data_IF_921068924026
#
_entry.id   IF_921068924026
#
_cell.length_a   1.000
_cell.length_b   1.000
_cell.length_c   1.000
_cell.angle_alpha   90.00
_cell.angle_beta   90.00
_cell.angle_gamma   90.00
#
_symmetry.space_group_name_H-M   'P 1'
#
loop_
_entity.id
_entity.type
_entity.pdbx_description
1 polymer ?
#
# COMPACT_ATOMS: atom_id res chain seq x y z
N UNK A 1 -20.38 -18.95 13.42
CA UNK A 1 -21.19 -18.79 12.46
C UNK A 1 -21.34 -17.78 12.64
N UNK A 2 -21.63 -16.66 11.64
CA UNK A 2 -22.27 -15.40 11.69
C UNK A 2 -23.07 -15.25 10.41
N UNK A 3 -24.69 -14.71 11.11
CA UNK A 3 -25.48 -14.48 9.69
C UNK A 3 -25.23 -13.23 8.87
N UNK A 4 -24.07 -12.50 9.20
CA UNK A 4 -24.24 -11.07 8.44
C UNK A 4 -22.59 -10.69 9.04
N UNK A 5 -22.52 -10.12 8.09
CA UNK A 5 -20.75 -9.54 8.34
C UNK A 5 -20.38 -7.78 8.09
N UNK A 6 -20.91 -7.05 9.32
CA UNK A 6 -20.39 -5.85 8.52
C UNK A 6 -18.80 -4.74 8.37
N UNK A 7 -18.45 -5.02 7.20
CA UNK A 7 -17.15 -4.29 7.16
C UNK A 7 -17.17 -2.82 7.37
N UNK A 8 -16.07 -2.56 8.27
CA UNK A 8 -16.28 -0.88 8.25
C UNK A 8 -14.63 -0.57 7.81
N UNK A 9 -14.07 -0.80 6.71
CA UNK A 9 -12.50 -0.56 6.68
C UNK A 9 -12.54 1.56 6.54
N UNK A 10 -11.27 1.93 6.70
CA UNK A 10 -11.07 2.87 6.61
C UNK A 10 -10.19 3.11 4.85
N UNK A 11 -10.67 4.21 4.37
CA UNK A 11 -10.37 4.93 2.69
C UNK A 11 -8.71 5.25 3.14
N UNK A 12 -7.23 4.55 2.95
CA UNK A 12 -6.23 5.09 3.41
C UNK A 12 -5.24 4.90 2.18
N UNK A 13 -4.45 5.44 1.84
CA UNK A 13 -3.12 4.91 1.25
C UNK A 13 -2.26 4.42 1.94
N UNK A 14 -1.50 2.96 1.09
CA UNK A 14 -0.44 1.97 1.38
C UNK A 14 0.63 2.24 1.05
N UNK A 15 1.86 1.93 1.59
CA UNK A 15 3.45 2.44 0.78
C UNK A 15 2.80 0.62 -0.89
N UNK A 16 3.09 -0.39 0.18
CA UNK A 16 3.27 -1.25 -0.67
C UNK A 16 1.51 -1.66 -1.64
N UNK A 17 0.37 -1.64 -0.93
CA UNK A 17 -0.99 -2.27 -2.01
C UNK A 17 -1.01 -1.11 -2.54
N UNK A 18 -0.76 0.04 -2.81
CA UNK A 18 -1.44 1.71 -3.02
C UNK A 18 -2.33 1.67 -2.04
N UNK A 19 -3.46 1.07 -1.66
CA UNK A 19 -4.52 1.82 -0.97
C UNK A 19 -4.71 0.73 0.23
N UNK A 20 -5.73 0.86 1.36
CA UNK A 20 -5.88 0.38 1.91
C UNK A 20 -7.58 0.29 1.77
N UNK A 21 -8.47 -0.60 1.47
CA UNK A 21 -9.87 -0.65 1.54
C UNK A 21 -10.63 -2.02 2.03
N UNK A 22 -11.97 -2.27 2.00
CA UNK A 22 -12.40 -3.38 2.43
C UNK A 22 -11.86 -4.91 1.79
N UNK A 23 -11.43 -4.88 0.91
CA UNK A 23 -10.65 -6.39 0.90
C UNK A 23 -9.74 -6.20 1.84
N UNK A 24 -8.54 -5.83 2.07
CA UNK A 24 -7.46 -5.67 2.57
C UNK A 24 -7.89 -5.52 4.03
N UNK A 25 -8.49 -4.86 4.39
CA UNK A 25 -9.72 -4.44 5.92
C UNK A 25 -9.83 -5.92 6.75
N UNK A 26 -9.76 -7.16 5.81
CA UNK A 26 -10.19 -8.63 6.46
C UNK A 26 -9.04 -9.16 7.14
N UNK A 27 -7.54 -8.75 6.57
CA UNK A 27 -6.28 -8.87 7.38
C UNK A 27 -6.54 -8.92 8.61
N UNK A 28 -7.18 -7.71 9.35
CA UNK A 28 -7.53 -7.96 10.89
C UNK A 28 -7.86 -9.07 11.22
N UNK A 29 -8.95 -9.59 10.50
CA UNK A 29 -9.62 -11.18 11.13
C UNK A 29 -8.58 -12.52 11.31
N UNK A 30 -7.03 -11.93 10.70
CA UNK A 30 -6.36 -13.21 10.86
C UNK A 30 -5.44 -13.23 11.51
N UNK A 31 -4.79 -14.08 12.94
CA UNK A 31 -4.11 -13.94 13.65
C UNK A 31 -2.73 -13.57 13.39
N UNK A 32 -1.77 -12.85 14.14
CA UNK A 32 -0.61 -12.29 13.75
C UNK A 32 0.43 -13.11 13.09
N UNK A 33 0.59 -14.49 13.20
CA UNK A 33 1.61 -15.22 12.96
C UNK A 33 1.17 -15.43 11.45
N UNK A 34 -0.27 -15.84 11.09
CA UNK A 34 -0.52 -15.33 9.62
C UNK A 34 -0.47 -14.01 9.19
N UNK A 35 -0.49 -12.94 9.34
CA UNK A 35 -0.79 -11.61 8.99
C UNK A 35 0.93 -11.66 8.59
N UNK A 36 1.90 -12.66 9.65
CA UNK A 36 3.16 -12.08 8.93
C UNK A 36 4.18 -12.92 7.77
N UNK A 37 2.88 -14.39 7.85
CA UNK A 37 2.97 -15.24 6.45
C UNK A 37 3.05 -14.50 5.64
N UNK A 38 1.21 -13.62 5.68
CA UNK A 38 0.77 -13.02 4.49
C UNK A 38 2.30 -11.88 3.77
N UNK A 39 3.01 -11.03 5.12
CA UNK A 39 3.86 -10.47 4.31
C UNK A 39 5.32 -11.52 3.45
N UNK A 40 5.28 -12.86 3.80
CA UNK A 40 6.58 -13.28 3.19
C UNK A 40 5.96 -14.00 1.80
N UNK A 41 4.56 -13.90 1.60
CA UNK A 41 4.07 -14.41 0.51
C UNK A 41 3.79 -13.52 -0.82
N UNK A 42 4.22 -12.51 -0.48
CA UNK A 42 3.76 -10.81 -0.66
C UNK A 42 1.95 -10.72 -0.66
N UNK A 43 1.70 -9.49 -0.56
CA UNK A 43 0.07 -8.93 0.27
C UNK A 43 -0.66 -9.38 -0.43
N UNK A 44 -0.30 -8.84 -2.03
CA UNK A 44 -1.55 -9.06 -3.06
C UNK A 44 -2.72 -10.21 -3.20
N UNK A 45 -2.07 -11.52 -3.57
CA UNK A 45 -2.25 -12.86 -3.36
C UNK A 45 -3.29 -13.18 -2.61
N UNK A 46 -2.57 -12.75 -1.10
CA UNK A 46 -3.30 -13.83 0.31
C UNK A 46 -3.82 -12.63 0.87
N UNK A 47 -4.42 -10.88 0.12
CA UNK A 47 -5.43 -9.94 0.29
C UNK A 47 -6.31 -10.88 -0.33
N UNK A 48 -6.55 -11.63 -1.82
CA UNK A 48 -7.58 -11.70 -2.98
C UNK A 48 -8.16 -13.27 -1.82
N UNK A 49 -7.10 -14.15 -2.12
CA UNK A 49 -7.81 -15.45 -1.48
C UNK A 49 -8.57 -15.50 -0.23
N UNK A 50 -7.87 -14.45 0.75
CA UNK A 50 -9.21 -14.18 1.83
C UNK A 50 -10.57 -13.88 1.27
N UNK A 51 -10.32 -12.88 0.71
CA UNK A 51 -11.63 -12.51 0.57
C UNK A 51 -12.43 -13.64 -0.50
N UNK A 52 -11.85 -14.65 -0.98
CA UNK A 52 -12.82 -15.77 -1.78
C UNK A 52 -13.34 -16.29 -0.52
N UNK A 53 -12.52 -16.71 0.68
CA UNK A 53 -12.94 -17.49 2.05
C UNK A 53 -13.83 -16.54 2.75
N UNK A 54 -13.91 -15.48 3.24
CA UNK A 54 -14.35 -14.97 3.80
C UNK A 54 -15.29 -13.93 3.53
N UNK A 55 -16.71 -13.84 3.56
CA UNK A 55 -17.94 -12.99 2.46
C UNK A 55 -18.07 -11.92 3.06
N UNK A 56 -17.84 -10.73 2.72
CA UNK A 56 -18.42 -9.20 3.55
C UNK A 56 -19.73 -9.02 2.67
N UNK A 57 -21.21 -9.00 3.92
CA UNK A 57 -22.19 -8.43 3.15
C UNK A 57 -22.85 -7.14 3.11
N UNK A 58 -22.08 -6.03 4.24
CA UNK A 58 -22.10 -4.74 4.14
C UNK A 58 -20.57 -4.18 4.41
N UNK A 59 -20.52 -3.45 3.45
CA UNK A 59 -19.31 -2.82 3.62
C UNK A 59 -19.77 -1.13 3.91
N UNK A 60 -19.39 -0.32 4.94
CA UNK A 60 -19.34 0.93 5.53
C UNK A 60 -18.08 1.83 5.35
N UNK A 61 -17.49 1.94 4.36
CA UNK A 61 -16.10 2.66 4.37
C UNK A 61 -15.95 4.17 4.31
N UNK A 62 -15.08 4.63 5.76
CA UNK A 62 -14.89 5.81 6.21
C UNK A 62 -13.86 6.40 5.10
N UNK A 63 -14.17 7.43 4.62
CA UNK A 63 -13.22 8.53 4.23
C UNK A 63 -13.15 9.56 4.41
N UNK A 64 -13.80 9.98 5.96
CA UNK A 64 -14.10 11.12 6.33
C UNK A 64 -12.52 12.11 6.09
N UNK A 65 -11.57 11.35 6.75
CA UNK A 65 -10.05 12.07 7.35
C UNK A 65 -9.13 11.55 7.01
N UNK A 66 -8.68 10.88 5.73
CA UNK A 66 -7.87 9.64 5.61
C UNK A 66 -6.69 10.47 5.57
N UNK A 67 -5.63 9.57 5.63
CA UNK A 67 -4.24 9.89 4.95
C UNK A 67 -4.29 9.20 3.53
N UNK A 68 -3.92 9.67 2.52
CA UNK A 68 -4.01 9.22 1.26
C UNK A 68 -2.65 8.57 0.79
N UNK A 69 -1.38 8.40 1.86
CA UNK A 69 -0.70 8.72 0.98
C UNK A 69 0.53 7.13 1.63
N UNK A 70 0.02 7.13 3.25
CA UNK A 70 0.62 6.37 3.76
C UNK A 70 -0.42 5.91 4.91
N UNK A 71 -0.02 4.46 5.59
CA UNK A 71 -0.47 3.76 6.33
C UNK A 71 -0.91 3.93 7.80
N UNK A 72 0.48 4.83 8.17
CA UNK A 72 0.16 5.42 9.68
C UNK A 72 -0.36 6.33 9.79
N UNK A 73 -0.28 7.07 8.88
CA UNK A 73 -0.83 8.38 8.84
C UNK A 73 0.15 9.58 9.04
N UNK A 74 0.11 10.85 9.10
CA UNK A 74 0.32 11.78 9.75
C UNK A 74 0.44 12.82 8.69
N UNK A 75 -0.52 12.55 7.76
CA UNK A 75 -1.10 13.91 6.67
C UNK A 75 -3.03 13.52 6.12
N UNK A 76 -3.29 13.81 7.38
CA UNK A 76 -5.00 13.93 7.27
C UNK A 76 -5.47 14.62 6.20
N UNK A 77 -6.28 14.53 5.05
CA UNK A 77 -7.06 15.11 4.21
C UNK A 77 -7.99 15.00 4.04
N UNK A 78 -9.09 16.03 4.86
CA UNK A 78 -10.40 16.35 4.78
C UNK A 78 -11.13 15.52 3.24
N UNK A 79 -11.52 14.37 2.85
CA UNK A 79 -12.45 13.90 1.81
C UNK A 79 -13.56 13.82 2.29
N UNK A 80 -14.24 14.01 3.69
CA UNK A 80 -16.00 14.31 3.80
C UNK A 80 -16.76 13.15 3.32
N UNK A 81 -16.45 11.79 3.11
CA UNK A 81 -17.39 11.30 2.81
C UNK A 81 -17.32 9.52 3.27
N UNK A 82 -18.94 8.79 3.58
CA UNK A 82 -18.73 7.56 3.65
C UNK A 82 -19.54 6.76 2.56
N UNK A 83 -18.75 5.50 2.18
CA UNK A 83 -19.38 4.75 1.12
C UNK A 83 -20.17 3.94 1.74
N UNK A 84 -20.90 3.07 1.07
CA UNK A 84 -22.35 2.02 1.39
C UNK A 84 -22.01 1.32 -0.20
N UNK A 85 -21.49 0.15 0.24
CA UNK A 85 -21.47 -0.84 -0.32
C UNK A 85 -21.78 -2.46 -0.65
N UNK A 86 -22.03 -3.38 -1.60
CA UNK A 86 -22.06 -5.00 -1.11
C UNK A 86 -21.19 -5.31 -1.58
N UNK A 87 -20.76 -5.12 -2.66
CA UNK A 87 -19.45 -5.78 -3.12
C UNK A 87 -18.24 -5.43 -2.98
N UNK A 88 -17.38 -5.95 -2.25
CA UNK A 88 -16.03 -5.21 -2.15
C UNK A 88 -14.96 -4.77 -3.31
N UNK A 89 -14.85 -5.87 -4.21
CA UNK A 89 -13.95 -5.11 -5.24
C UNK A 89 -14.86 -3.86 -6.09
N UNK A 90 -15.52 -3.89 -6.21
CA UNK A 90 -16.29 -2.14 -6.73
C UNK A 90 -15.92 -1.27 -5.83
N UNK A 91 -16.51 -1.53 -4.49
CA UNK A 91 -15.90 -0.26 -3.08
C UNK A 91 -14.40 -0.20 -3.00
N UNK A 92 -13.84 -1.20 -3.22
CA UNK A 92 -12.28 -0.72 -3.31
C UNK A 92 -11.72 -0.07 -4.82
N UNK A 93 -12.33 -0.39 -5.99
CA UNK A 93 -11.91 -0.10 -7.00
C UNK A 93 -12.50 1.61 -7.09
N UNK A 94 -13.65 2.36 -6.20
CA UNK A 94 -14.08 3.64 -6.30
C UNK A 94 -13.41 4.31 -5.37
N UNK A 95 -12.93 3.73 -3.89
CA UNK A 95 -11.44 3.76 -3.25
C UNK A 95 -10.24 4.32 -4.19
N UNK A 96 -9.70 3.36 -4.53
CA UNK A 96 -8.99 3.12 -5.77
C UNK A 96 -8.75 5.22 -6.13
N UNK A 97 -9.57 5.40 -6.78
CA UNK A 97 -10.25 6.40 -7.57
C UNK A 97 -9.92 7.66 -7.17
N UNK A 98 -10.96 7.46 -5.62
CA UNK A 98 -10.60 8.29 -4.61
C UNK A 98 -9.10 8.85 -4.43
N UNK A 99 -8.34 7.88 -4.41
CA UNK A 99 -7.29 8.47 -3.81
C UNK A 99 -6.13 8.64 -4.77
N UNK A 100 -6.64 8.85 -6.58
CA UNK A 100 -5.90 9.01 -7.42
C UNK A 100 -5.09 8.22 -8.42
N UNK A 101 -5.77 6.79 -7.73
CA UNK A 101 -5.29 5.76 -8.59
C UNK A 101 -5.88 5.12 -9.33
N UNK A 102 -5.47 4.52 -10.50
CA UNK A 102 -6.93 3.44 -11.13
C UNK A 102 -6.77 2.20 -10.75
N UNK A 103 -7.47 1.84 -10.81
CA UNK A 103 -8.14 0.55 -10.33
C UNK A 103 -7.08 -0.80 -10.76
N UNK A 104 -6.65 -0.70 -11.64
CA UNK A 104 -5.63 -1.49 -12.27
C UNK A 104 -4.18 -1.55 -11.88
N UNK A 105 -3.73 -0.53 -11.16
CA UNK A 105 -3.02 -0.14 -10.73
C UNK A 105 -2.61 -1.08 -9.22
N UNK A 106 -3.87 -0.89 -8.73
CA UNK A 106 -3.91 -1.91 -7.43
C UNK A 106 -4.27 -3.27 -7.54
N UNK A 107 -2.73 -4.00 -7.56
CA UNK A 107 -2.93 -5.58 -8.02
C UNK A 107 -3.76 -6.52 -7.17
N UNK A 108 -4.17 -5.97 -6.51
CA UNK A 108 -5.05 -6.82 -5.13
C UNK A 108 -6.23 -6.77 -6.15
N UNK A 109 -6.81 -6.02 -6.42
CA UNK A 109 -8.12 -6.06 -6.80
C UNK A 109 -8.75 -6.30 -8.26
N UNK A 110 -7.64 -6.32 -8.86
CA UNK A 110 -7.40 -7.67 -10.08
C UNK A 110 -7.34 -8.78 -9.80
N UNK A 111 -6.53 -8.98 -8.98
CA UNK A 111 -6.83 -10.70 -8.90
C UNK A 111 -8.10 -10.81 -8.43
N UNK A 112 -8.73 -10.14 -6.80
CA UNK A 112 -10.10 -10.46 -6.46
C UNK A 112 -10.97 -10.50 -7.72
N UNK A 113 -11.14 -9.54 -8.71
CA UNK A 113 -11.82 -9.47 -9.78
C UNK A 113 -11.62 -10.94 -10.49
N UNK A 114 -10.81 -11.11 -11.04
CA UNK A 114 -10.16 -12.48 -11.59
C UNK A 114 -10.67 -13.95 -10.86
N UNK A 115 -10.83 -13.68 -9.37
CA UNK A 115 -11.41 -15.13 -8.34
C UNK A 115 -13.05 -14.66 -8.23
N UNK A 116 -13.43 -13.86 -8.98
CA UNK A 116 -14.93 -13.74 -9.51
C UNK A 116 -15.07 -13.73 -7.55
N UNK A 117 -14.82 -12.65 -6.69
CA UNK A 117 -14.98 -12.20 -5.73
C UNK A 117 -15.57 -10.63 -5.60
N UNK A 118 -15.69 -10.01 -6.52
CA UNK A 118 -16.30 -8.75 -6.88
C UNK A 118 -16.37 -8.41 -8.40
N UNK A 119 -16.90 -7.18 -9.05
CA UNK A 119 -17.21 -6.62 -9.66
C UNK A 119 -16.32 -5.72 -10.17
N UNK A 120 -15.69 -5.32 -11.20
CA UNK A 120 -14.84 -3.73 -11.72
C UNK A 120 -16.03 -2.88 -11.83
N UNK A 121 -15.62 -1.39 -11.56
CA UNK A 121 -15.93 -0.77 -11.58
C UNK A 121 -16.36 -0.38 -13.13
N UNK A 122 -17.31 0.17 -13.83
CA UNK A 122 -17.45 0.15 -14.97
C UNK A 122 -18.60 1.40 -15.50
N UNK A 123 -19.14 1.56 -16.88
CA UNK A 123 -20.04 2.65 -16.63
C UNK A 123 -21.75 2.12 -16.61
N UNK A 124 -21.56 0.96 -16.28
CA UNK A 124 -22.93 0.32 -15.80
C UNK A 124 -22.83 0.69 -14.61
N UNK A 125 -22.16 0.64 -13.78
CA UNK A 125 -21.90 0.67 -11.90
C UNK A 125 -22.90 2.37 -12.05
N UNK A 126 -23.72 1.78 -10.79
CA UNK A 126 -24.56 2.73 -10.02
C UNK A 126 -23.88 3.17 -8.96
N UNK A 127 -23.46 4.61 -9.17
CA UNK A 127 -23.26 5.55 -7.59
C UNK A 127 -23.98 6.40 -7.37
N UNK A 128 -24.68 6.47 -6.31
CA UNK A 128 -26.01 7.26 -6.18
C UNK A 128 -24.77 8.29 -4.66
N UNK A 129 -24.98 10.04 -5.08
CA UNK A 129 -24.69 10.40 -4.02
C UNK A 129 -26.20 11.09 -3.22
N UNK A 130 -25.89 10.45 -1.75
CA UNK A 130 -27.41 10.83 -0.96
C UNK A 130 -26.57 12.51 -0.70
N UNK A 131 -25.86 13.32 -0.61
CA UNK A 131 -25.87 14.60 -0.60
C UNK A 131 -25.04 15.30 -1.42
N UNK A 132 -25.79 16.10 -2.47
CA UNK A 132 -25.63 16.88 -3.94
C UNK A 132 -24.25 17.93 -3.57
N UNK A 133 -24.07 17.77 -2.32
CA UNK A 133 -22.73 19.32 -1.91
C UNK A 133 -21.21 18.86 -2.34
N UNK A 134 -21.25 17.73 -2.91
CA UNK A 134 -19.46 17.48 -3.30
C UNK A 134 -19.58 17.01 -4.82
N UNK A 135 -19.15 17.78 -5.23
CA UNK A 135 -19.09 17.29 -7.29
C UNK A 135 -17.62 16.28 -6.95
N UNK A 136 -18.13 14.95 -7.81
CA UNK A 136 -17.16 14.30 -7.83
C UNK A 136 -15.64 14.39 -8.29
N UNK A 137 -15.44 15.36 -9.27
CA UNK A 137 -13.91 15.87 -9.60
C UNK A 137 -13.21 16.91 -8.35
N UNK A 138 -13.91 17.58 -7.60
CA UNK A 138 -13.21 18.71 -6.49
C UNK A 138 -12.23 17.34 -5.24
N UNK A 139 -12.86 15.87 -5.36
CA UNK A 139 -12.41 15.02 -4.16
C UNK A 139 -11.57 13.93 -4.71
N UNK A 140 -11.09 13.99 -5.50
CA UNK A 140 -10.24 13.28 -5.74
C UNK A 140 -8.87 14.04 -5.77
N UNK A 141 -8.07 12.56 -5.39
CA UNK A 141 -6.66 13.36 -4.15
C UNK A 141 -5.83 13.28 -5.82
N UNK A 142 -5.20 13.96 -5.74
CA UNK A 142 -4.01 14.47 -6.84
C UNK A 142 -2.95 13.17 -6.42
N UNK A 143 -2.38 11.86 -6.84
CA UNK A 143 -1.00 11.52 -5.90
C UNK A 143 -0.06 12.38 -6.77
N UNK A 144 1.08 12.78 -6.13
CA UNK A 144 2.28 13.10 -5.99
C UNK A 144 3.26 12.34 -6.77
N UNK A 145 3.97 12.50 -8.10
CA UNK A 145 4.71 11.55 -8.75
C UNK A 145 5.61 10.92 -7.54
N UNK A 146 5.85 10.23 -7.12
CA UNK A 146 6.78 9.00 -5.99
C UNK A 146 8.48 8.72 -6.90
N UNK A 147 9.13 9.65 -7.86
CA UNK A 147 10.03 8.99 -8.54
C UNK A 147 10.89 8.73 -7.87
N UNK A 148 10.83 8.83 -6.00
CA UNK A 148 11.93 8.19 -5.57
C UNK A 148 12.05 6.82 -5.06
N UNK A 149 10.93 6.66 -5.47
CA UNK A 149 10.55 4.43 -5.36
C UNK A 149 11.13 4.10 -7.11
N UNK A 150 11.14 4.81 -7.84
CA UNK A 150 12.04 4.27 -9.09
C UNK A 150 13.29 3.98 -8.64
N UNK A 151 14.45 3.99 -7.92
CA UNK A 151 15.68 3.92 -7.51
C UNK A 151 15.49 2.93 -6.75
N UNK A 152 14.62 2.34 -6.23
CA UNK A 152 14.21 0.91 -5.37
C UNK A 152 13.64 -0.15 -5.77
N UNK A 153 14.78 -1.55 -6.24
CA UNK A 153 14.87 -2.67 -6.54
C UNK A 153 13.66 -3.64 -5.53
N UNK A 154 12.55 -3.85 -5.25
CA UNK A 154 11.64 -4.61 -4.56
C UNK A 154 11.67 -5.92 -4.85
N UNK A 155 11.64 -6.63 -3.78
CA UNK A 155 11.84 -8.31 -4.39
C UNK A 155 11.13 -8.90 -3.08
N UNK A 156 10.09 -9.18 -2.61
CA UNK A 156 9.33 -9.83 -1.48
C UNK A 156 9.78 -9.09 -0.13
N UNK A 157 10.09 -7.73 0.30
CA UNK A 157 9.43 -6.91 1.10
C UNK A 157 8.68 -7.09 2.00
N UNK A 158 9.29 -6.95 2.97
CA UNK A 158 8.17 -6.86 4.29
C UNK A 158 7.29 -6.12 4.52
N UNK A 159 6.33 -5.34 4.51
CA UNK A 159 5.28 -4.20 4.64
C UNK A 159 6.40 -3.37 5.51
N UNK A 160 6.62 -4.29 7.08
CA UNK A 160 7.48 -2.68 8.01
C UNK A 160 9.00 -2.12 7.58
N UNK A 161 9.68 -3.22 6.51
CA UNK A 161 10.84 -2.35 6.21
C UNK A 161 10.99 -1.88 5.05
N UNK A 162 9.67 -2.22 4.26
CA UNK A 162 9.70 -1.27 3.37
C UNK A 162 8.93 -0.11 3.19
N UNK A 163 7.75 0.25 4.28
CA UNK A 163 7.29 1.38 4.68
C UNK A 163 8.68 2.34 5.32
N UNK A 164 9.21 2.26 6.04
CA UNK A 164 10.16 2.78 6.45
C UNK A 164 11.43 3.21 5.63
N UNK A 165 11.81 2.55 4.20
CA UNK A 165 12.44 2.47 3.42
C UNK A 165 11.94 4.11 2.90
N UNK A 166 10.55 3.73 2.04
CA UNK A 166 9.75 4.67 1.87
C UNK A 166 9.66 5.74 2.41
N UNK A 167 9.49 5.85 3.71
CA UNK A 167 9.41 7.23 4.29
C UNK A 167 10.89 7.69 4.48
N UNK A 168 11.85 6.83 4.96
CA UNK A 168 13.20 7.47 4.85
C UNK A 168 13.21 7.90 3.16
N UNK A 169 13.25 7.66 2.30
CA UNK A 169 13.43 8.34 0.39
C UNK A 169 12.56 9.20 0.82
N UNK A 170 11.17 9.82 0.83
CA UNK A 170 10.59 10.85 1.15
C UNK A 170 11.12 11.63 1.88
N UNK A 171 11.82 11.67 2.63
CA UNK A 171 12.60 12.72 3.86
C UNK A 171 13.56 13.14 2.56
N UNK A 172 14.61 12.21 2.26
CA UNK A 172 15.58 12.05 1.89
C UNK A 172 15.47 13.21 -0.40
N UNK A 173 14.52 12.53 -0.57
CA UNK A 173 13.80 13.13 -1.74
C UNK A 173 13.62 15.00 -1.73
N UNK A 174 13.28 15.28 -0.54
CA UNK A 174 13.14 16.67 -0.15
C UNK A 174 14.31 17.72 -0.30
N UNK A 175 15.58 16.91 -0.48
CA UNK A 175 17.17 17.32 -0.27
C UNK A 175 17.76 16.95 -1.26
N UNK A 176 16.89 16.43 -2.66
CA UNK A 176 17.52 15.90 -3.57
C UNK A 176 18.44 14.96 -3.52
N UNK A 177 18.84 14.39 -2.48
CA UNK A 177 19.26 13.17 -2.35
C UNK A 177 19.46 11.59 -3.52
N UNK A 178 17.85 11.53 -3.39
CA UNK A 178 17.58 10.64 -4.30
C UNK A 178 17.97 10.50 -5.98
N UNK A 179 18.12 11.62 -6.01
CA UNK A 179 18.00 11.90 -7.44
C UNK A 179 20.28 11.70 -7.89
N UNK A 180 20.69 11.01 -6.73
CA UNK A 180 22.16 10.68 -6.87
C UNK A 180 21.70 9.22 -7.26
N UNK A 181 21.29 8.32 -7.17
CA UNK A 181 20.90 7.16 -6.79
C UNK A 181 19.83 6.54 -8.21
N UNK A 182 21.18 5.82 -8.67
CA UNK A 182 20.32 5.45 -9.96
C UNK A 182 20.16 3.65 -10.07
N UNK A 183 18.93 3.47 -9.81
CA UNK A 183 18.40 2.60 -9.77
C UNK A 183 18.77 1.14 -8.83
N UNK A 184 19.38 1.90 -7.40
CA UNK A 184 20.53 0.57 -6.86
C UNK A 184 20.41 0.40 -5.61
N UNK A 185 18.68 0.85 -5.27
CA UNK A 185 18.64 0.66 -3.65
C UNK A 185 17.46 -1.35 -3.73
N UNK A 186 18.04 -2.67 -3.09
CA UNK A 186 17.45 -3.93 -3.22
C UNK A 186 16.96 -3.69 -2.06
N UNK A 187 15.92 -4.19 -1.73
CA UNK A 187 15.04 -4.71 -0.40
C UNK A 187 14.71 -5.65 -0.99
N UNK A 188 14.17 -6.68 0.03
CA UNK A 188 13.15 -7.86 0.62
C UNK A 188 14.03 -9.34 0.45
N UNK A 189 13.28 -9.88 0.87
CA UNK A 189 13.97 -11.33 1.11
C UNK A 189 14.02 -12.16 -0.12
N UNK A 190 13.74 -11.83 -1.50
CA UNK A 190 14.39 -12.67 -2.24
C UNK A 190 15.35 -12.62 -2.78
N UNK A 191 16.43 -11.15 -2.35
CA UNK A 191 17.92 -11.06 -2.00
C UNK A 191 18.93 -11.79 -1.25
N UNK A 192 18.45 -12.67 -0.36
CA UNK A 192 18.91 -14.04 0.52
C UNK A 192 20.01 -14.22 -0.35
N UNK A 193 21.04 -14.15 0.30
CA UNK A 193 22.38 -15.14 -0.68
C UNK A 193 22.58 -14.82 -1.87
N UNK A 194 21.85 -13.49 -2.41
CA UNK A 194 22.60 -12.70 -3.71
C UNK A 194 23.75 -11.19 -3.42
N UNK A 195 24.29 -10.98 -4.13
CA UNK A 195 25.08 -10.04 -4.18
C UNK A 195 24.04 -8.80 -5.32
N UNK A 196 24.22 -7.58 -4.63
CA UNK A 196 24.17 -5.84 -5.13
C UNK A 196 24.75 -5.23 -4.24
N UNK A 197 24.74 -3.70 -4.82
CA UNK A 197 25.78 -2.40 -4.51
C UNK A 197 25.05 -2.02 -3.29
N UNK A 198 23.67 -1.88 -3.26
CA UNK A 198 23.22 -1.27 -1.94
C UNK A 198 21.85 -1.77 -1.69
N UNK A 199 21.94 -2.72 0.15
CA UNK A 199 20.77 -3.12 0.52
C UNK A 199 20.28 -2.40 1.69
N UNK A 200 18.80 -2.74 1.74
CA UNK A 200 18.44 -2.40 3.05
C UNK A 200 18.02 -3.94 4.08
N UNK A 201 18.00 -3.74 5.20
CA UNK A 201 17.20 -4.68 5.95
C UNK A 201 18.06 -5.94 5.82
N UNK A 202 18.09 -7.02 6.99
CA UNK A 202 18.85 -8.04 7.03
C UNK A 202 18.96 -9.07 5.85
N UNK A 203 17.93 -8.73 4.84
CA UNK A 203 17.69 -9.78 3.83
C UNK A 203 18.84 -9.63 2.67
N UNK A 204 19.47 -8.55 2.80
CA UNK A 204 20.59 -8.09 1.55
C UNK A 204 22.24 -8.09 2.31
N UNK A 205 21.92 -8.66 3.05
CA UNK A 205 23.51 -8.54 4.00
C UNK A 205 24.78 -9.59 3.37
N UNK A 206 24.56 -10.13 2.19
CA UNK A 206 25.27 -9.96 1.13
C UNK A 206 25.93 -9.18 0.31
N UNK A 207 25.27 -7.77 0.07
CA UNK A 207 25.64 -6.94 -0.67
C UNK A 207 26.80 -6.41 0.00
N UNK A 208 27.53 -5.74 -1.41
CA UNK A 208 28.90 -4.48 -0.40
C UNK A 208 28.80 -3.48 0.44
N UNK A 209 27.22 -2.96 0.13
CA UNK A 209 27.33 -2.10 1.76
C UNK A 209 25.62 -2.58 2.00
N UNK A 210 24.90 -2.65 3.02
CA UNK A 210 23.73 -2.86 3.74
C UNK A 210 23.51 -1.94 4.99
N UNK A 211 22.86 -1.80 5.16
CA UNK A 211 22.21 -1.14 6.45
C UNK A 211 21.15 -2.82 7.16
N UNK A 212 21.77 -3.13 8.51
CA UNK A 212 21.43 -4.39 9.16
C UNK A 212 19.94 -4.11 9.47
N UNK A 213 18.81 -4.78 10.06
CA UNK A 213 17.96 -4.59 10.49
C UNK A 213 16.58 -5.24 9.88
N UNK A 214 15.43 -5.39 10.98
CA UNK A 214 14.41 -6.58 10.50
C UNK A 214 13.38 -5.76 11.27
N UNK A 215 12.30 -4.84 10.95
CA UNK A 215 13.02 -3.58 10.23
C UNK A 215 14.06 -2.84 10.40
N UNK A 216 14.80 -2.48 9.63
CA UNK A 216 15.92 -1.00 9.89
C UNK A 216 14.71 0.35 10.35
N UNK A 217 15.32 1.45 11.26
CA UNK A 217 14.58 2.23 11.70
C UNK A 217 14.50 3.60 10.32
N UNK A 218 13.72 4.25 10.35
CA UNK A 218 13.78 5.26 9.57
C UNK A 218 14.62 6.17 9.31
N UNK A 219 15.02 6.51 10.77
CA UNK A 219 16.71 7.47 11.10
C UNK A 219 18.21 6.79 10.30
N UNK A 220 17.96 5.43 10.56
CA UNK A 220 19.09 4.84 10.22
C UNK A 220 18.96 4.80 8.87
N UNK A 221 18.18 4.12 8.08
CA UNK A 221 18.06 4.07 6.91
C UNK A 221 18.59 5.80 5.93
N UNK A 222 17.54 6.84 6.63
CA UNK A 222 18.55 8.28 6.35
C UNK A 222 19.77 8.53 6.70
N UNK A 223 20.71 8.13 7.33
CA UNK A 223 22.11 8.37 7.39
C UNK A 223 22.61 7.49 6.74
N UNK A 224 22.17 6.23 6.84
CA UNK A 224 23.14 5.48 5.74
C UNK A 224 22.83 5.72 4.43
N UNK A 225 21.98 6.14 3.73
CA UNK A 225 21.60 6.60 2.28
C UNK A 225 22.23 7.98 2.16
N UNK A 226 22.31 8.88 2.86
CA UNK A 226 23.11 10.09 3.45
C UNK A 226 24.70 9.44 3.26
N UNK A 227 25.40 8.65 4.13
CA UNK A 227 26.73 8.50 3.49
C UNK A 227 26.88 7.70 2.38
N UNK A 228 26.21 7.07 1.53
CA UNK A 228 26.23 6.03 0.51
C UNK A 228 26.57 6.96 -0.71
N UNK A 229 25.12 8.43 -0.71
CA UNK A 229 25.20 9.57 -1.29
C UNK A 229 26.27 10.47 -1.52
N UNK A 230 27.66 9.89 -0.31
CA UNK A 230 29.04 11.02 -0.81
C UNK A 230 29.88 9.87 -1.43
N UNK A 231 29.50 8.86 -1.73
CA UNK A 231 30.53 7.72 -2.00
C UNK A 231 30.10 7.81 -3.66
N UNK A 232 29.17 8.18 -4.26
CA UNK A 232 28.49 7.74 -5.38
C UNK A 232 29.05 9.17 -5.89
#
# INVERSE_FOLDING_TARGET
DIDYLINVPLIKGHCQTGITCALKNLKGLIPDSEKRRFHTMGLHKPIAWLNAIIKQDLIIADGICPDPYFEEGGRPTSLNRILLGFDPVLMDCYAAQVLGYKPDEVKYIKLAQNEGIGSPLSDDSEIVNIYESIQPDETRIIQKDKKYLRIVDEADACSACYSNLVSALEKLNTSGITEKFADQICIGQAYRGYKGVIGIGNCTSCFERYLPGCPPQTEDIIRFLQEQSKNI
#
